data_IF_415568573509
#
_entry.id   IF_415568573509
#
_cell.length_a   1.000
_cell.length_b   1.000
_cell.length_c   1.000
_cell.angle_alpha   90.00
_cell.angle_beta   90.00
_cell.angle_gamma   90.00
#
_symmetry.space_group_name_H-M   'P 1'
#
loop_
_entity.id
_entity.type
_entity.pdbx_description
1 polymer ?
#
# COMPACT_ATOMS: atom_id res chain seq x y z
N UNK A 1 -5.92 -14.80 -3.84
CA UNK A 1 -4.52 -13.91 -4.66
C UNK A 1 -3.66 -14.04 -4.05
N UNK A 2 -1.94 -13.89 -5.21
CA UNK A 2 -0.93 -14.06 -4.61
C UNK A 2 -0.53 -12.90 -4.49
N UNK A 3 0.20 -12.42 -2.74
CA UNK A 3 0.98 -11.90 -2.47
C UNK A 3 1.95 -11.42 -3.02
N UNK A 4 2.62 -10.27 -3.60
CA UNK A 4 3.46 -9.64 -3.82
C UNK A 4 4.47 -8.53 -3.14
N UNK A 5 5.48 -9.02 -2.42
CA UNK A 5 5.70 -7.66 -1.43
C UNK A 5 6.77 -7.02 -2.83
N UNK A 6 6.92 -5.63 -2.14
CA UNK A 6 8.39 -5.17 -2.52
C UNK A 6 7.63 -4.19 -4.20
N UNK A 7 6.27 -5.04 -4.02
CA UNK A 7 6.19 -4.90 -5.58
C UNK A 7 5.30 -3.38 -5.35
N UNK A 8 5.21 -2.17 -6.30
CA UNK A 8 4.46 -1.11 -6.62
C UNK A 8 3.90 -1.68 -7.88
N UNK A 9 2.50 -1.88 -8.12
CA UNK A 9 1.82 -2.47 -8.88
C UNK A 9 0.97 -0.54 -10.00
N UNK A 10 1.41 -0.27 -11.06
CA UNK A 10 1.13 0.83 -11.93
C UNK A 10 0.05 0.48 -12.61
N UNK A 11 -1.40 0.79 -12.68
CA UNK A 11 -2.65 0.26 -13.76
C UNK A 11 -2.59 1.83 -14.26
N UNK A 12 -3.91 1.40 -15.30
CA UNK A 12 -4.15 2.27 -15.97
C UNK A 12 -5.59 2.26 -16.21
N UNK A 13 -6.41 3.50 -16.10
CA UNK A 13 -7.95 3.77 -16.77
C UNK A 13 -8.41 3.44 -18.13
N UNK A 14 -7.09 3.97 -19.37
CA UNK A 14 -7.29 4.43 -20.98
C UNK A 14 -5.91 4.29 -20.86
N UNK A 15 -5.82 4.76 -22.54
CA UNK A 15 -4.57 5.33 -23.01
C UNK A 15 -4.17 6.66 -22.45
N UNK A 16 -2.82 6.58 -23.10
CA UNK A 16 -2.04 8.51 -22.60
C UNK A 16 -2.07 9.09 -21.06
N UNK A 17 -2.39 7.99 -19.85
CA UNK A 17 -3.01 8.23 -18.63
C UNK A 17 -1.35 8.69 -17.98
N UNK A 18 -0.30 8.69 -18.74
CA UNK A 18 0.98 8.73 -18.20
C UNK A 18 1.96 7.64 -17.09
N UNK A 19 0.90 6.67 -17.71
CA UNK A 19 1.67 5.35 -16.50
C UNK A 19 3.08 4.98 -16.47
N UNK A 20 3.29 5.46 -18.08
CA UNK A 20 4.87 4.69 -18.09
C UNK A 20 5.93 5.39 -17.56
N UNK A 21 5.02 7.31 -18.03
CA UNK A 21 5.95 8.25 -17.50
C UNK A 21 6.57 8.50 -15.52
N UNK A 22 5.18 7.79 -15.36
CA UNK A 22 5.12 7.79 -13.61
C UNK A 22 6.40 6.57 -13.51
N UNK A 23 6.16 5.30 -13.85
CA UNK A 23 7.26 4.21 -13.23
C UNK A 23 8.45 4.73 -13.68
N UNK A 24 8.48 5.23 -14.64
CA UNK A 24 9.95 5.86 -15.11
C UNK A 24 10.62 7.09 -13.72
N UNK A 25 9.93 8.18 -13.20
CA UNK A 25 9.72 8.80 -12.36
C UNK A 25 10.37 8.30 -11.42
N UNK A 26 9.13 7.15 -10.67
CA UNK A 26 9.50 6.16 -9.56
C UNK A 26 11.04 5.27 -9.20
N UNK A 27 11.43 4.97 -10.69
CA UNK A 27 12.78 4.13 -11.03
C UNK A 27 13.71 4.98 -10.48
N UNK A 28 14.10 6.08 -11.43
CA UNK A 28 14.52 7.35 -11.29
C UNK A 28 14.63 7.46 -9.52
N UNK A 29 14.01 7.76 -9.05
CA UNK A 29 13.80 8.14 -7.35
C UNK A 29 14.49 7.04 -6.69
N UNK A 30 14.05 6.05 -7.18
CA UNK A 30 14.31 4.92 -6.37
C UNK A 30 15.18 4.16 -6.89
N UNK A 31 16.00 4.05 -7.61
CA UNK A 31 17.45 3.37 -8.30
C UNK A 31 18.71 4.02 -7.91
N UNK A 32 18.62 5.50 -6.83
CA UNK A 32 20.04 5.95 -5.99
C UNK A 32 20.23 5.06 -5.02
N UNK A 33 19.26 4.68 -3.98
CA UNK A 33 19.23 3.90 -3.07
C UNK A 33 18.80 2.22 -2.89
N UNK A 34 18.10 1.87 -3.76
CA UNK A 34 17.62 0.83 -4.17
C UNK A 34 18.26 -0.54 -5.30
N UNK A 35 18.34 -1.55 -5.26
CA UNK A 35 18.12 -2.44 -6.50
C UNK A 35 16.45 -1.90 -6.68
N UNK A 36 16.07 -1.92 -8.16
CA UNK A 36 14.89 -1.41 -8.81
C UNK A 36 14.59 -2.73 -9.89
N UNK A 37 13.89 -3.51 -9.67
CA UNK A 37 13.18 -4.29 -11.22
C UNK A 37 12.16 -3.76 -11.59
N UNK A 38 12.14 -3.09 -13.34
CA UNK A 38 10.71 -3.06 -13.58
C UNK A 38 10.38 -4.56 -14.51
N UNK A 39 8.83 -4.58 -13.87
CA UNK A 39 8.06 -5.29 -15.12
C UNK A 39 6.76 -4.76 -15.81
N UNK A 40 6.85 -5.41 -16.79
CA UNK A 40 5.59 -4.96 -18.11
C UNK A 40 5.04 -6.54 -17.91
N UNK A 41 3.54 -6.51 -18.15
CA UNK A 41 2.51 -7.81 -18.18
C UNK A 41 1.62 -7.22 -19.17
N UNK A 42 1.94 -8.42 -20.25
CA UNK A 42 0.71 -7.94 -21.43
C UNK A 42 0.05 -9.48 -21.59
N UNK A 43 -1.20 -9.13 -21.35
CA UNK A 43 -2.32 -10.50 -21.96
C UNK A 43 -2.64 -10.21 -23.23
N UNK A 44 -2.64 -11.61 -23.65
CA UNK A 44 -3.15 -12.14 -24.90
C UNK A 44 -4.28 -12.80 -24.88
N UNK A 45 -5.47 -12.27 -25.33
CA UNK A 45 -6.78 -13.45 -25.65
C UNK A 45 -6.32 -14.37 -25.84
N UNK A 46 -6.19 -14.23 -27.00
CA UNK A 46 -6.17 -15.98 -27.82
C UNK A 46 -5.21 -16.50 -28.61
N UNK A 47 -4.62 -17.00 -29.04
CA UNK A 47 -3.44 -17.78 -29.29
C UNK A 47 -3.48 -17.67 -31.03
N UNK A 48 -2.68 -17.19 -31.51
CA UNK A 48 -2.66 -16.13 -33.14
C UNK A 48 -3.32 -14.85 -32.85
N UNK A 49 -3.90 -14.14 -31.92
CA UNK A 49 -4.72 -12.97 -31.69
C UNK A 49 -4.23 -11.59 -32.51
N UNK A 50 -4.73 -10.62 -32.93
CA UNK A 50 -4.34 -9.34 -33.59
C UNK A 50 -3.78 -8.82 -32.11
N UNK A 51 -2.65 -8.17 -32.61
CA UNK A 51 -1.59 -7.14 -31.72
C UNK A 51 -2.59 -6.32 -30.79
N UNK A 52 -3.05 -5.79 -29.83
CA UNK A 52 -3.80 -4.96 -29.42
C UNK A 52 -3.16 -3.63 -29.34
N UNK A 53 -2.03 -3.42 -29.53
CA UNK A 53 -1.23 -1.92 -29.93
C UNK A 53 -1.14 -1.65 -31.65
N UNK A 54 -2.22 -2.55 -32.27
CA UNK A 54 -2.73 -2.07 -33.58
C UNK A 54 -1.42 -2.04 -34.61
N UNK A 55 -0.38 -2.63 -34.59
CA UNK A 55 0.19 -2.77 -35.39
C UNK A 55 0.34 -3.76 -36.74
N UNK A 56 -0.17 -3.84 -37.78
CA UNK A 56 0.11 -5.09 -38.86
C UNK A 56 1.78 -5.23 -38.69
N UNK A 57 2.26 -6.01 -38.43
CA UNK A 57 3.67 -6.70 -38.40
C UNK A 57 4.86 -6.55 -37.20
N UNK A 58 4.06 -6.05 -35.81
CA UNK A 58 5.29 -6.53 -35.10
C UNK A 58 5.64 -7.61 -34.93
N UNK A 59 5.03 -8.82 -35.02
CA UNK A 59 6.25 -9.90 -34.54
C UNK A 59 6.15 -10.66 -33.49
N UNK A 60 5.68 -9.83 -32.04
CA UNK A 60 5.75 -10.01 -30.57
C UNK A 60 4.69 -11.15 -30.16
N UNK A 61 3.49 -10.95 -30.52
CA UNK A 61 2.29 -11.33 -30.29
C UNK A 61 1.89 -12.77 -30.95
N UNK A 62 2.30 -13.09 -31.84
CA UNK A 62 1.80 -13.84 -32.34
C UNK A 62 2.33 -15.43 -32.15
N UNK A 63 3.31 -15.52 -31.83
CA UNK A 63 4.34 -16.91 -31.33
C UNK A 63 4.45 -17.23 -29.79
N UNK A 64 3.48 -17.22 -28.93
CA UNK A 64 4.19 -18.24 -27.85
C UNK A 64 3.95 -19.09 -27.55
N UNK A 65 5.48 -19.86 -27.54
CA UNK A 65 5.70 -21.12 -27.26
C UNK A 65 4.95 -21.72 -26.03
N UNK A 66 4.22 -21.78 -25.03
CA UNK A 66 3.04 -22.40 -24.58
C UNK A 66 2.07 -21.42 -24.24
N UNK A 67 1.93 -21.29 -22.32
CA UNK A 67 0.94 -20.82 -21.75
C UNK A 67 1.27 -19.02 -21.35
N UNK A 68 2.55 -18.57 -21.61
CA UNK A 68 3.34 -17.28 -21.13
C UNK A 68 4.60 -17.62 -21.49
N UNK A 69 5.64 -16.41 -21.72
CA UNK A 69 6.32 -16.34 -22.02
C UNK A 69 7.07 -15.26 -21.43
N UNK A 70 8.16 -15.26 -20.69
CA UNK A 70 8.66 -14.40 -19.75
C UNK A 70 9.98 -14.38 -20.68
N UNK A 71 10.43 -12.98 -20.71
CA UNK A 71 11.82 -12.47 -20.92
C UNK A 71 12.16 -11.41 -20.13
N UNK A 72 13.96 -11.12 -20.17
CA UNK A 72 14.55 -10.81 -19.27
C UNK A 72 15.47 -9.60 -19.91
N UNK A 73 15.41 -8.20 -20.09
CA UNK A 73 16.13 -7.35 -20.47
C UNK A 73 16.83 -6.45 -19.19
N UNK A 74 18.27 -6.80 -19.66
CA UNK A 74 19.62 -5.66 -18.66
C UNK A 74 20.16 -4.87 -19.87
N UNK A 75 20.56 -3.86 -18.53
CA UNK A 75 21.40 -2.97 -19.34
C UNK A 75 22.59 -3.39 -20.18
N UNK A 76 23.10 -2.99 -21.78
CA UNK A 76 23.71 -3.35 -22.15
C UNK A 76 25.04 -3.16 -21.43
N UNK A 77 25.78 -3.61 -20.67
CA UNK A 77 27.29 -2.76 -20.09
C UNK A 77 27.58 -4.66 -18.97
N UNK A 78 27.29 -5.62 -18.84
CA UNK A 78 28.15 -6.19 -18.45
C UNK A 78 28.07 -8.28 -18.83
N UNK A 79 28.44 -7.71 -20.30
CA UNK A 79 28.93 -9.13 -21.18
C UNK A 79 30.49 -8.72 -21.59
N UNK A 80 31.44 -9.07 -21.01
CA UNK A 80 32.78 -9.29 -21.61
C UNK A 80 32.32 -10.29 -22.61
N UNK A 81 32.07 -9.66 -23.85
CA UNK A 81 32.50 -10.73 -25.39
C UNK A 81 31.41 -10.24 -26.27
N UNK A 82 32.15 -9.05 -27.04
CA UNK A 82 31.77 -9.43 -29.12
C UNK A 82 30.26 -9.17 -29.60
N UNK A 83 30.24 -7.95 -29.79
CA UNK A 83 29.34 -7.49 -31.02
C UNK A 83 29.45 -8.62 -31.74
N UNK A 84 28.40 -9.40 -31.92
CA UNK A 84 27.81 -10.38 -33.27
C UNK A 84 26.54 -9.92 -33.17
N UNK A 85 26.05 -10.00 -34.40
CA UNK A 85 24.29 -9.75 -34.66
C UNK A 85 23.83 -11.12 -34.92
N UNK A 86 22.82 -11.47 -33.82
CA UNK A 86 22.99 -13.23 -33.28
C UNK A 86 22.02 -13.22 -33.28
N UNK A 87 20.89 -14.29 -33.13
CA UNK A 87 19.56 -14.23 -33.19
C UNK A 87 19.43 -14.29 -31.20
N UNK A 88 18.17 -14.31 -30.60
CA UNK A 88 17.91 -14.15 -29.33
C UNK A 88 18.28 -15.64 -28.67
N UNK A 89 19.31 -15.40 -27.95
CA UNK A 89 19.70 -16.68 -27.35
C UNK A 89 18.25 -16.89 -26.57
N UNK A 90 17.87 -18.40 -26.32
CA UNK A 90 17.29 -18.83 -24.94
C UNK A 90 18.37 -18.64 -23.90
N UNK A 91 18.16 -18.23 -22.81
CA UNK A 91 18.55 -18.53 -21.23
C UNK A 91 17.04 -19.42 -21.08
N UNK A 92 17.82 -19.35 -19.74
CA UNK A 92 16.76 -20.25 -18.56
C UNK A 92 16.41 -19.58 -17.44
N UNK A 93 15.41 -19.33 -16.79
CA UNK A 93 15.83 -18.65 -15.34
C UNK A 93 15.36 -20.08 -14.50
N UNK A 94 16.08 -20.08 -13.39
CA UNK A 94 15.80 -21.61 -12.18
C UNK A 94 14.64 -20.43 -11.72
N UNK A 95 13.42 -21.85 -11.75
CA UNK A 95 12.29 -21.59 -10.81
C UNK A 95 11.46 -22.77 -9.77
N UNK A 96 10.73 -22.60 -8.73
CA UNK A 96 10.46 -23.94 -8.21
C UNK A 96 9.68 -24.75 -9.01
N UNK A 97 10.48 -25.85 -9.71
CA UNK A 97 9.85 -26.65 -10.31
C UNK A 97 10.39 -27.15 -11.15
N UNK A 98 11.40 -26.50 -11.78
CA UNK A 98 11.86 -26.83 -13.18
C UNK A 98 12.74 -25.05 -13.40
N UNK A 99 12.91 -24.94 -14.94
CA UNK A 99 13.51 -24.02 -15.24
C UNK A 99 12.72 -23.21 -16.69
N UNK A 100 11.88 -22.11 -16.37
CA UNK A 100 11.38 -21.22 -17.13
C UNK A 100 12.43 -20.72 -18.49
N UNK A 101 12.04 -20.90 -19.53
CA UNK A 101 12.93 -19.92 -20.95
C UNK A 101 12.49 -18.55 -20.49
N UNK A 102 13.49 -18.06 -20.81
CA UNK A 102 13.69 -16.46 -20.92
C UNK A 102 14.45 -16.10 -22.17
N UNK A 103 13.88 -15.59 -22.86
CA UNK A 103 14.35 -14.93 -24.14
C UNK A 103 14.82 -13.56 -24.02
N UNK A 104 16.46 -13.35 -24.58
CA UNK A 104 16.79 -12.12 -24.08
C UNK A 104 16.39 -11.51 -25.49
N UNK A 105 15.64 -10.27 -25.38
CA UNK A 105 15.15 -9.78 -26.37
C UNK A 105 15.42 -8.42 -26.33
N UNK A 106 15.58 -7.17 -27.05
CA UNK A 106 16.06 -5.80 -27.32
C UNK A 106 14.66 -5.28 -27.35
N UNK A 107 13.97 -4.65 -27.40
CA UNK A 107 12.27 -4.46 -27.40
C UNK A 107 12.15 -3.04 -26.94
N UNK A 108 11.96 -2.07 -28.32
CA UNK A 108 11.47 -0.56 -27.89
C UNK A 108 10.49 0.07 -26.59
N UNK A 109 10.05 -0.82 -26.15
CA UNK A 109 8.81 -0.14 -25.18
C UNK A 109 9.68 -0.81 -23.69
N UNK A 110 10.50 -1.43 -23.42
CA UNK A 110 11.23 -2.00 -22.34
C UNK A 110 12.39 -1.26 -22.01
N UNK A 111 13.00 -0.67 -22.90
CA UNK A 111 13.99 0.32 -22.67
C UNK A 111 13.42 1.62 -21.65
N UNK A 112 12.72 2.08 -21.80
CA UNK A 112 11.98 2.85 -21.16
C UNK A 112 12.05 3.12 -19.59
N UNK A 113 12.37 1.98 -19.04
CA UNK A 113 12.37 1.50 -17.77
C UNK A 113 13.59 1.40 -17.21
N UNK A 114 14.75 0.77 -18.58
CA UNK A 114 15.74 0.67 -18.36
C UNK A 114 16.79 1.90 -18.10
N UNK A 115 16.24 2.73 -18.88
CA UNK A 115 17.11 4.10 -19.26
C UNK A 115 16.34 5.01 -18.20
N UNK A 116 15.65 4.37 -17.68
CA UNK A 116 14.98 5.34 -16.59
C UNK A 116 15.99 4.51 -14.92
N UNK A 117 17.12 3.50 -15.29
CA UNK A 117 17.33 3.70 -14.13
C UNK A 117 16.90 1.78 -13.61
N UNK A 118 16.37 1.17 -14.06
CA UNK A 118 15.84 -0.41 -13.56
C UNK A 118 17.10 -1.02 -13.60
N UNK A 119 17.48 -2.12 -12.68
CA UNK A 119 18.47 -3.21 -13.39
C UNK A 119 18.38 -3.83 -14.13
N UNK A 120 17.25 -4.50 -14.34
CA UNK A 120 16.47 -5.70 -14.77
C UNK A 120 15.16 -5.10 -15.33
N UNK A 121 14.77 -5.45 -16.49
CA UNK A 121 12.87 -5.60 -16.93
C UNK A 121 12.60 -6.77 -17.13
N UNK A 122 11.84 -7.23 -16.55
CA UNK A 122 11.15 -8.43 -17.02
C UNK A 122 10.04 -8.40 -17.96
N UNK A 123 9.53 -8.78 -18.82
CA UNK A 123 8.33 -8.41 -19.70
C UNK A 123 7.68 -10.29 -19.92
N UNK A 124 6.40 -10.24 -18.90
CA UNK A 124 5.85 -11.52 -19.37
C UNK A 124 3.99 -11.10 -19.83
N UNK A 125 4.31 -12.14 -21.01
CA UNK A 125 3.37 -12.50 -22.12
C UNK A 125 2.59 -13.60 -21.70
N UNK A 126 1.49 -13.21 -21.15
CA UNK A 126 0.52 -14.46 -20.76
C UNK A 126 -0.82 -14.81 -21.67
N UNK A 127 -1.09 -15.58 -21.82
CA UNK A 127 -2.64 -16.15 -22.17
C UNK A 127 -3.52 -15.55 -20.55
N UNK A 128 -4.75 -14.94 -21.36
CA UNK A 128 -6.05 -14.47 -19.95
C UNK A 128 -5.94 -15.45 -19.02
N UNK A 129 -6.76 -16.63 -19.53
CA UNK A 129 -7.32 -17.80 -18.69
C UNK A 129 -5.36 -18.44 -18.21
N UNK A 130 -4.25 -18.34 -18.31
CA UNK A 130 -3.10 -18.93 -17.20
C UNK A 130 -2.43 -17.45 -16.41
N UNK A 131 -2.99 -16.60 -16.48
CA UNK A 131 -2.44 -15.25 -16.52
C UNK A 131 -1.78 -15.72 -14.46
N UNK A 132 -2.63 -16.86 -13.85
CA UNK A 132 -1.84 -17.04 -12.43
C UNK A 132 -0.64 -17.91 -12.47
N UNK A 133 -0.82 -18.65 -13.33
CA UNK A 133 0.61 -19.70 -13.84
C UNK A 133 1.93 -18.58 -14.17
N UNK A 134 1.73 -17.53 -15.05
CA UNK A 134 2.45 -16.41 -15.62
C UNK A 134 3.09 -15.66 -14.20
N UNK A 135 1.54 -15.85 -13.44
CA UNK A 135 2.05 -14.80 -12.15
C UNK A 135 3.26 -15.49 -11.23
N UNK A 136 2.88 -16.64 -11.34
CA UNK A 136 3.83 -17.31 -10.24
C UNK A 136 5.60 -17.45 -10.90
N UNK A 137 5.32 -17.99 -12.36
CA UNK A 137 6.79 -17.78 -12.49
C UNK A 137 7.54 -16.40 -12.91
N UNK A 138 6.66 -15.59 -13.17
CA UNK A 138 7.42 -14.07 -12.94
C UNK A 138 7.83 -13.93 -11.42
N UNK A 139 6.83 -13.90 -10.65
CA UNK A 139 6.95 -14.26 -9.09
C UNK A 139 8.31 -14.44 -8.75
N UNK A 140 8.71 -16.02 -8.83
CA UNK A 140 10.20 -17.04 -8.60
C UNK A 140 10.98 -16.31 -9.43
N UNK A 141 10.72 -15.51 -10.36
CA UNK A 141 12.17 -15.07 -11.18
C UNK A 141 12.72 -13.81 -10.49
N UNK A 142 11.94 -13.21 -9.74
CA UNK A 142 12.40 -11.77 -9.61
C UNK A 142 12.87 -12.41 -8.28
N UNK A 143 14.21 -11.19 -7.99
CA UNK A 143 14.92 -11.10 -6.64
C UNK A 143 13.75 -10.45 -5.76
N UNK A 144 14.23 -11.28 -4.30
CA UNK A 144 12.99 -11.06 -3.33
C UNK A 144 13.45 -9.69 -2.77
N UNK A 145 15.08 -9.24 -2.92
CA UNK A 145 15.44 -8.23 -2.36
C UNK A 145 15.27 -6.91 -2.92
N UNK A 146 14.71 -7.02 -4.49
CA UNK A 146 15.11 -5.56 -5.10
C UNK A 146 13.30 -5.39 -4.83
N UNK A 147 12.95 -3.97 -5.24
CA UNK A 147 12.08 -3.24 -5.44
C UNK A 147 11.19 -3.13 -6.76
N UNK A 148 10.47 -4.01 -6.78
CA UNK A 148 9.20 -4.01 -8.39
C UNK A 148 8.50 -2.53 -8.44
N UNK A 149 8.75 -2.58 -9.47
CA UNK A 149 8.02 -1.16 -10.72
C UNK A 149 7.16 -2.11 -11.69
N UNK A 150 5.75 -2.25 -11.76
CA UNK A 150 5.43 -3.42 -11.86
C UNK A 150 3.94 -2.87 -13.16
N UNK A 151 4.07 -2.42 -14.61
CA UNK A 151 2.82 -1.89 -15.15
C UNK A 151 1.89 -2.94 -15.71
N UNK A 152 0.85 -3.07 -14.59
CA UNK A 152 -0.39 -4.16 -15.34
C UNK A 152 -1.73 -3.73 -14.64
N UNK A 153 -2.79 -3.27 -15.13
CA UNK A 153 -4.04 -3.54 -14.70
C UNK A 153 -4.31 -5.23 -14.79
N UNK A 154 -4.21 -6.39 -15.11
CA UNK A 154 -4.49 -7.69 -15.35
C UNK A 154 -3.94 -8.46 -14.40
N UNK A 155 -2.29 -8.16 -14.35
CA UNK A 155 -1.64 -8.77 -13.14
C UNK A 155 -2.48 -8.52 -12.13
N UNK A 156 -3.08 -7.54 -11.24
CA UNK A 156 -3.84 -7.26 -10.41
C UNK A 156 -5.13 -8.10 -10.19
N UNK A 157 -5.51 -8.94 -10.95
CA UNK A 157 -6.77 -9.91 -10.81
C UNK A 157 -6.17 -11.17 -10.32
N UNK A 158 -5.03 -11.30 -10.33
CA UNK A 158 -4.45 -12.66 -9.52
C UNK A 158 -3.45 -12.22 -8.26
N UNK A 159 -2.76 -11.15 -8.58
CA UNK A 159 -1.51 -10.18 -7.60
C UNK A 159 -2.34 -9.81 -6.59
N UNK A 160 -1.96 -9.78 -5.11
CA UNK A 160 -1.92 -8.51 -4.37
C UNK A 160 -0.69 -8.23 -4.57
N UNK A 161 -0.50 -6.71 -4.57
CA UNK A 161 0.51 -5.77 -4.23
C UNK A 161 0.80 -5.30 -2.61
N UNK A 162 2.13 -4.79 -2.57
CA UNK A 162 2.58 -4.07 -1.79
C UNK A 162 1.48 -2.77 -1.56
N UNK A 163 1.97 -2.08 -3.13
CA UNK A 163 0.85 -0.91 -3.22
C UNK A 163 0.45 -1.13 -5.00
N UNK A 164 -0.68 -0.64 -4.84
CA UNK A 164 -1.66 -0.60 -6.19
C UNK A 164 -1.85 1.14 -6.38
N UNK A 165 -1.32 1.45 -7.55
CA UNK A 165 -1.61 3.03 -8.16
C UNK A 165 -2.15 2.45 -9.25
N UNK A 166 -3.30 3.42 -9.31
CA UNK A 166 -4.25 3.60 -11.21
C UNK A 166 -4.20 5.03 -11.44
N UNK A 167 -3.97 5.22 -12.79
CA UNK A 167 -4.07 6.33 -13.32
C UNK A 167 -5.06 6.50 -14.53
N UNK A 168 -5.35 7.64 -14.89
CA UNK A 168 -6.24 8.46 -15.74
C UNK A 168 -5.90 9.54 -16.38
N UNK A 169 -6.61 10.04 -17.75
CA UNK A 169 -6.01 10.84 -18.10
C UNK A 169 -7.06 12.02 -17.55
N UNK A 170 -6.96 13.07 -17.57
CA UNK A 170 -8.12 14.53 -16.84
C UNK A 170 -9.09 14.34 -18.15
N UNK A 171 -9.38 14.07 -19.36
CA UNK A 171 -10.37 13.91 -20.50
C UNK A 171 -10.75 12.39 -20.32
N UNK A 172 -10.24 11.80 -19.46
CA UNK A 172 -10.87 9.96 -19.71
C UNK A 172 -11.78 10.07 -19.19
N UNK A 173 -13.14 9.86 -19.98
CA UNK A 173 -14.36 9.98 -19.33
C UNK A 173 -15.23 8.41 -18.98
N UNK A 174 -14.06 7.26 -18.93
CA UNK A 174 -14.28 5.80 -18.64
C UNK A 174 -13.36 5.36 -18.33
N UNK A 175 -13.41 4.49 -17.72
CA UNK A 175 -12.42 3.02 -17.38
C UNK A 175 -12.13 2.03 -18.39
N UNK A 176 -11.24 1.71 -18.89
CA UNK A 176 -11.35 0.26 -19.86
C UNK A 176 -11.65 -0.68 -19.23
N UNK A 177 -11.91 -1.96 -19.75
CA UNK A 177 -12.57 -2.81 -18.81
C UNK A 177 -11.58 -3.73 -18.05
N UNK A 178 -10.66 -3.65 -18.49
CA UNK A 178 -9.96 -4.37 -17.34
C UNK A 178 -9.25 -3.01 -16.06
N UNK A 179 -9.15 -1.95 -16.52
CA UNK A 179 -9.38 -1.48 -15.45
C UNK A 179 -10.64 -1.36 -14.28
N UNK A 180 -11.29 -1.18 -15.00
CA UNK A 180 -12.74 -1.72 -14.41
C UNK A 180 -12.82 -2.61 -13.25
N UNK A 181 -12.49 -4.20 -13.96
CA UNK A 181 -12.35 -5.05 -13.00
C UNK A 181 -11.52 -5.07 -11.46
N UNK A 182 -10.25 -3.96 -11.38
CA UNK A 182 -9.75 -3.64 -9.97
C UNK A 182 -9.23 -2.34 -9.80
N UNK A 183 -10.21 -1.34 -10.17
CA UNK A 183 -11.00 -0.58 -9.88
C UNK A 183 -10.45 -0.20 -8.07
N UNK A 184 -11.50 -0.80 -7.50
CA UNK A 184 -11.66 -1.01 -6.51
C UNK A 184 -10.76 -1.32 -5.57
N UNK A 185 -9.35 -2.50 -6.05
CA UNK A 185 -8.33 -2.41 -5.53
C UNK A 185 -7.30 -1.48 -5.36
N UNK A 186 -7.79 -0.12 -6.10
CA UNK A 186 -6.37 0.75 -6.32
C UNK A 186 -6.48 1.72 -4.64
N UNK A 187 -5.44 1.85 -4.30
CA UNK A 187 -4.99 2.36 -3.14
C UNK A 187 -5.08 4.28 -3.41
N UNK A 188 -4.71 4.40 -4.55
CA UNK A 188 -5.01 5.89 -5.17
C UNK A 188 -5.43 5.33 -6.84
N UNK A 189 -6.49 6.41 -7.36
CA UNK A 189 -6.24 6.62 -8.61
C UNK A 189 -6.20 8.00 -9.24
N UNK A 190 -4.74 8.19 -9.21
CA UNK A 190 -4.17 9.77 -9.82
C UNK A 190 -4.68 9.91 -11.50
N UNK A 191 -4.62 11.02 -11.37
CA UNK A 191 -5.00 11.88 -12.59
C UNK A 191 -3.92 12.77 -13.28
N UNK A 192 -3.54 12.59 -14.50
CA UNK A 192 -2.82 12.90 -15.37
C UNK A 192 -3.30 13.82 -16.42
N UNK A 193 -2.74 15.20 -16.17
CA UNK A 193 -3.28 16.27 -17.28
C UNK A 193 -2.64 16.49 -18.72
N UNK A 194 -1.52 15.95 -18.82
CA UNK A 194 -0.76 15.63 -19.96
C UNK A 194 0.63 16.40 -19.77
N UNK A 195 0.78 16.84 -18.62
CA UNK A 195 2.41 17.32 -17.84
C UNK A 195 2.53 16.97 -16.59
N UNK A 196 1.70 16.45 -15.90
CA UNK A 196 1.60 16.60 -14.39
C UNK A 196 0.72 15.43 -13.35
N UNK A 197 1.26 14.59 -12.74
CA UNK A 197 0.05 14.02 -11.92
C UNK A 197 -0.32 14.99 -10.93
N UNK A 198 -2.14 14.56 -10.33
CA UNK A 198 -2.25 14.73 -9.08
C UNK A 198 -2.01 14.29 -7.73
N UNK A 199 -0.89 13.45 -7.98
CA UNK A 199 0.25 13.10 -6.58
C UNK A 199 1.35 13.23 -6.67
N UNK A 200 1.85 13.48 -5.68
CA UNK A 200 3.26 14.24 -5.69
C UNK A 200 4.23 12.98 -5.74
N UNK A 201 5.47 12.42 -6.13
CA UNK A 201 5.92 11.38 -6.19
C UNK A 201 6.93 11.61 -4.74
N UNK A 202 6.84 12.80 -3.85
CA UNK A 202 7.34 12.89 -2.49
C UNK A 202 6.41 12.31 -2.22
N UNK A 203 5.06 12.19 -1.96
CA UNK A 203 4.52 11.24 -1.04
C UNK A 203 4.62 9.79 -1.34
N UNK A 204 5.18 9.00 -2.22
CA UNK A 204 6.10 7.77 -1.91
C UNK A 204 7.36 7.26 -1.71
N UNK A 205 7.10 6.77 -0.80
CA UNK A 205 8.46 6.39 -0.11
C UNK A 205 8.93 4.63 -0.01
N UNK A 206 10.33 4.11 0.61
CA UNK A 206 10.60 3.01 0.57
C UNK A 206 10.63 2.52 2.13
N UNK A 207 10.53 1.94 3.17
CA UNK A 207 10.78 1.68 4.26
C UNK A 207 10.77 0.51 4.26
N UNK A 208 11.93 -0.22 4.95
CA UNK A 208 11.61 -1.81 5.25
C UNK A 208 11.62 -2.69 4.17
N UNK A 209 11.97 -2.21 3.01
CA UNK A 209 12.05 -2.49 1.28
C UNK A 209 10.39 -2.78 0.39
N UNK A 210 9.30 -2.14 2.27
CA UNK A 210 8.26 -2.12 0.95
C UNK A 210 7.69 -0.97 0.68
N UNK A 211 6.98 -0.41 -0.32
CA UNK A 211 6.58 0.63 -0.71
C UNK A 211 5.38 1.23 0.19
N UNK A 212 5.55 2.57 0.74
CA UNK A 212 4.59 3.72 1.18
C UNK A 212 4.03 4.47 0.04
N UNK A 213 2.96 4.98 0.38
CA UNK A 213 2.20 6.07 0.37
C UNK A 213 1.44 7.16 1.13
N UNK A 214 2.53 8.25 1.37
CA UNK A 214 1.42 9.37 2.49
C UNK A 214 -0.21 9.81 1.33
N UNK A 215 -0.70 8.86 2.41
CA UNK A 215 -2.62 9.23 1.59
C UNK A 215 -2.56 11.06 2.05
N UNK A 216 -3.83 11.63 1.03
CA UNK A 216 -4.37 12.84 1.65
C UNK A 216 -5.45 12.18 2.77
N UNK A 217 -5.11 12.13 3.88
CA UNK A 217 -5.68 11.68 5.44
C UNK A 217 -5.19 11.74 6.83
N UNK A 218 -5.28 12.13 7.11
CA UNK A 218 -5.33 12.47 8.42
C UNK A 218 -5.28 10.79 9.29
N UNK A 219 -4.45 11.26 10.00
CA UNK A 219 -4.16 9.61 11.14
C UNK A 219 -4.26 10.18 12.79
N UNK A 220 -5.19 9.99 13.60
CA UNK A 220 -5.61 9.96 15.31
C UNK A 220 -4.92 9.11 16.03
N UNK A 221 -4.01 9.51 16.62
CA UNK A 221 -3.66 8.67 17.82
C UNK A 221 -4.20 8.98 19.15
N UNK A 222 -4.71 8.20 20.00
CA UNK A 222 -5.76 8.42 20.70
C UNK A 222 -4.68 7.68 22.15
N UNK A 223 -4.20 9.08 22.86
CA UNK A 223 -2.84 9.05 23.27
C UNK A 223 -3.83 9.62 25.14
N UNK A 224 -5.07 10.28 24.78
CA UNK A 224 -5.97 10.10 26.20
C UNK A 224 -6.31 9.38 26.85
N UNK A 225 -6.58 9.33 28.37
CA UNK A 225 -6.93 8.20 28.80
C UNK A 225 -6.60 8.41 30.48
N UNK A 226 -7.07 8.07 31.78
CA UNK A 226 -6.75 8.00 32.94
C UNK A 226 -6.25 5.92 33.03
N UNK A 227 -4.75 6.11 32.65
CA UNK A 227 -3.82 4.81 32.64
C UNK A 227 -4.13 4.53 33.95
N UNK A 228 -5.38 4.20 34.64
CA UNK A 228 -5.18 3.49 36.31
C UNK A 228 -4.39 2.48 36.73
N UNK A 229 -4.72 1.60 35.42
CA UNK A 229 -4.56 0.04 35.64
C UNK A 229 -3.05 -0.31 35.52
N UNK A 230 -1.91 0.48 34.86
CA UNK A 230 -0.54 0.55 34.75
C UNK A 230 -0.04 1.45 35.81
N UNK A 231 -0.21 2.14 36.69
CA UNK A 231 0.17 3.41 36.97
C UNK A 231 1.26 4.47 36.66
N UNK A 232 1.42 4.26 34.64
CA UNK A 232 2.03 4.99 34.23
C UNK A 232 1.43 4.73 33.21
N UNK A 233 1.70 6.02 32.00
CA UNK A 233 1.30 6.57 31.22
C UNK A 233 1.83 5.55 30.00
N UNK A 234 0.66 5.10 29.59
CA UNK A 234 1.36 3.23 28.74
C UNK A 234 1.84 4.08 27.60
N UNK A 235 1.23 5.22 26.64
CA UNK A 235 1.80 5.98 26.12
C UNK A 235 3.95 5.88 25.98
N UNK A 236 3.90 6.20 27.15
CA UNK A 236 5.28 6.51 27.26
C UNK A 236 6.41 5.00 27.85
N UNK A 237 5.87 3.82 27.69
CA UNK A 237 6.62 2.77 27.97
C UNK A 237 7.80 2.75 27.31
N UNK A 238 8.83 2.35 27.09
CA UNK A 238 9.83 2.26 26.70
C UNK A 238 9.78 1.16 25.83
N UNK A 239 9.57 0.97 24.11
CA UNK A 239 10.06 -0.21 23.02
C UNK A 239 11.15 -0.13 22.18
N UNK A 240 12.14 -0.64 22.35
CA UNK A 240 14.01 -0.16 21.70
C UNK A 240 14.07 0.88 22.51
N UNK A 241 14.20 1.27 23.53
CA UNK A 241 14.94 2.75 24.00
C UNK A 241 13.80 3.94 23.35
N UNK A 242 12.49 3.80 23.06
CA UNK A 242 12.05 4.95 22.85
C UNK A 242 10.52 4.54 23.11
N UNK A 243 9.70 5.76 23.28
CA UNK A 243 8.47 5.19 23.87
C UNK A 243 7.23 4.80 22.68
N UNK A 244 6.34 4.27 23.34
CA UNK A 244 5.26 3.45 22.13
C UNK A 244 5.18 4.02 21.46
N UNK A 245 4.22 5.35 21.67
CA UNK A 245 3.42 6.36 20.95
C UNK A 245 4.79 6.83 19.51
N UNK A 246 5.64 7.08 19.87
CA UNK A 246 6.48 7.05 18.89
C UNK A 246 7.22 6.35 18.10
N UNK A 247 7.07 5.01 18.28
CA UNK A 247 7.18 3.74 17.46
C UNK A 247 5.36 4.06 16.40
N UNK A 248 4.29 4.40 17.30
CA UNK A 248 3.04 4.56 15.91
C UNK A 248 2.95 6.02 15.32
N UNK A 249 3.48 6.88 15.76
CA UNK A 249 3.89 8.39 15.22
C UNK A 249 4.45 7.90 13.77
N UNK A 250 5.60 7.66 14.01
CA UNK A 250 6.63 7.61 12.89
C UNK A 250 6.45 6.44 11.65
N UNK A 251 5.70 5.36 12.14
CA UNK A 251 4.43 4.63 10.94
C UNK A 251 3.36 5.40 10.77
N UNK A 252 2.88 5.94 11.19
CA UNK A 252 1.69 6.86 10.37
C UNK A 252 2.58 8.00 9.81
N UNK A 253 3.45 8.69 9.98
CA UNK A 253 4.06 10.03 9.13
C UNK A 253 4.47 9.26 8.06
N UNK A 254 4.49 8.00 8.04
CA UNK A 254 4.89 7.56 6.48
C UNK A 254 3.91 6.94 5.57
N UNK A 255 2.63 7.30 5.66
CA UNK A 255 1.57 6.67 5.68
C UNK A 255 0.20 7.77 5.41
N UNK A 256 0.72 8.72 6.33
CA UNK A 256 -0.49 9.86 6.34
C UNK A 256 -0.02 11.18 6.27
N UNK A 257 -0.12 12.60 5.43
CA UNK A 257 0.19 13.71 5.25
C UNK A 257 -0.32 14.77 6.59
N UNK A 258 -1.09 13.86 7.57
CA UNK A 258 -1.06 14.97 8.84
C UNK A 258 -1.41 13.66 10.03
N UNK A 259 -0.50 14.10 11.13
CA UNK A 259 -0.90 13.09 12.22
C UNK A 259 -1.01 14.12 13.21
N UNK A 260 -2.52 13.20 13.87
CA UNK A 260 -2.46 14.60 15.31
C UNK A 260 -3.26 13.68 16.67
N UNK A 261 -2.14 14.23 17.59
CA UNK A 261 -2.38 13.16 18.74
C UNK A 261 -3.48 13.75 19.61
N UNK A 262 -4.59 13.03 19.97
CA UNK A 262 -5.95 13.63 20.74
C UNK A 262 -4.42 13.05 22.20
N UNK A 263 -5.06 14.51 22.92
CA UNK A 263 -4.45 13.95 24.04
C UNK A 263 -4.67 15.85 25.15
N UNK A 264 -4.60 15.43 26.13
CA UNK A 264 -5.35 17.01 27.00
C UNK A 264 -4.18 17.84 27.26
N UNK A 265 -2.79 17.08 27.42
CA UNK A 265 -1.88 18.16 27.41
C UNK A 265 -0.96 17.99 26.52
N UNK A 266 -0.71 19.11 25.77
CA UNK A 266 0.28 19.25 24.85
C UNK A 266 1.89 19.18 24.92
N UNK A 267 2.32 19.64 26.19
CA UNK A 267 3.30 19.46 27.26
C UNK A 267 3.88 17.87 26.85
N UNK A 268 3.14 17.16 27.02
CA UNK A 268 3.57 15.59 27.19
C UNK A 268 3.89 15.11 26.10
N UNK A 269 3.67 15.36 24.78
CA UNK A 269 4.02 14.84 23.38
C UNK A 269 4.50 16.09 22.76
N UNK A 270 4.78 17.14 23.04
CA UNK A 270 5.80 18.11 22.03
C UNK A 270 6.97 17.62 21.50
N UNK A 271 7.27 16.48 22.43
CA UNK A 271 8.84 15.93 21.71
C UNK A 271 8.71 15.04 19.87
N UNK A 272 7.15 14.30 20.25
CA UNK A 272 6.66 14.13 19.04
C UNK A 272 6.93 15.09 17.55
N UNK A 273 6.97 16.47 17.78
CA UNK A 273 7.00 17.27 16.79
C UNK A 273 5.36 17.23 16.02
N UNK A 274 4.27 16.81 16.29
CA UNK A 274 3.15 16.54 15.92
C UNK A 274 1.78 17.39 16.71
N UNK A 275 1.01 17.75 15.60
CA UNK A 275 -0.29 18.76 16.23
C UNK A 275 -0.84 18.08 18.29
N UNK A 276 -0.60 18.43 18.81
CA UNK A 276 -1.63 17.74 20.02
C UNK A 276 -3.05 18.70 20.61
N UNK A 277 -4.11 17.64 20.06
CA UNK A 277 -5.58 18.39 20.31
C UNK A 277 -6.24 17.80 21.55
N UNK A 278 -6.65 18.77 22.42
CA UNK A 278 -7.37 18.26 23.55
C UNK A 278 -8.85 17.96 23.57
N UNK A 279 -9.41 17.67 24.01
CA UNK A 279 -10.27 17.35 24.15
C UNK A 279 -11.53 18.59 24.38
N UNK A 280 -12.91 19.02 23.85
CA UNK A 280 -13.22 20.07 23.36
C UNK A 280 -14.13 20.00 24.85
N UNK A 281 -14.88 19.22 25.36
CA UNK A 281 -15.53 18.97 26.49
C UNK A 281 -14.33 17.59 27.52
N UNK A 282 -13.75 17.86 28.40
CA UNK A 282 -12.45 17.36 28.95
C UNK A 282 -13.90 15.86 29.85
N UNK A 283 -13.08 14.61 30.46
CA UNK A 283 -13.91 13.89 30.32
C UNK A 283 -15.30 13.06 29.98
N UNK A 284 -15.89 13.60 28.79
CA UNK A 284 -16.94 12.97 28.14
C UNK A 284 -15.70 11.22 27.32
N UNK A 285 -15.17 11.22 27.47
CA UNK A 285 -14.35 9.41 26.96
C UNK A 285 -14.05 9.61 25.14
N UNK A 286 -13.46 8.32 24.64
CA UNK A 286 -12.98 8.34 23.52
C UNK A 286 -14.07 9.41 22.34
N UNK A 287 -14.91 9.62 22.53
CA UNK A 287 -16.21 9.63 21.63
C UNK A 287 -15.59 11.26 21.41
N UNK A 288 -15.17 11.93 22.50
CA UNK A 288 -14.99 13.76 22.57
C UNK A 288 -13.68 13.64 21.67
N UNK A 289 -12.72 12.67 22.10
CA UNK A 289 -11.29 12.71 22.13
C UNK A 289 -11.85 12.78 20.54
N UNK A 290 -12.24 11.95 19.74
CA UNK A 290 -12.47 11.69 18.09
C UNK A 290 -13.22 12.52 17.69
N UNK A 291 -14.17 13.31 18.37
CA UNK A 291 -15.11 14.40 17.69
C UNK A 291 -13.73 15.53 17.78
N UNK A 292 -13.19 16.02 18.35
CA UNK A 292 -12.37 17.17 18.96
C UNK A 292 -11.49 17.13 17.86
N UNK A 293 -10.77 15.92 17.30
CA UNK A 293 -9.85 15.46 16.29
C UNK A 293 -10.11 15.84 15.02
N UNK A 294 -11.36 14.77 14.75
CA UNK A 294 -11.93 14.84 13.36
C UNK A 294 -12.21 16.31 13.19
N UNK A 295 -12.52 17.04 14.05
CA UNK A 295 -12.89 18.46 13.61
C UNK A 295 -11.92 19.20 13.44
N UNK A 296 -10.29 19.18 14.30
CA UNK A 296 -9.67 19.62 14.01
C UNK A 296 -9.18 19.79 12.41
N UNK A 297 -8.58 18.14 11.92
CA UNK A 297 -7.94 17.34 11.06
C UNK A 297 -7.79 18.44 9.53
N UNK A 298 -7.15 18.85 8.66
CA UNK A 298 -7.37 19.17 7.70
C UNK A 298 -8.28 18.31 6.83
N UNK A 299 -7.99 16.72 6.91
CA UNK A 299 -8.92 15.95 6.05
C UNK A 299 -10.18 15.40 6.53
N UNK A 300 -11.16 14.76 5.61
CA UNK A 300 -12.40 14.12 5.36
C UNK A 300 -12.09 12.73 5.88
N UNK A 301 -10.97 11.95 5.59
CA UNK A 301 -10.61 10.90 5.94
C UNK A 301 -9.69 10.52 7.46
N UNK A 302 -10.13 9.89 8.29
CA UNK A 302 -9.33 10.50 9.54
C UNK A 302 -9.36 8.54 9.83
N UNK A 303 -7.91 7.74 10.29
CA UNK A 303 -7.44 6.91 10.99
C UNK A 303 -7.75 7.16 12.30
N UNK A 304 -7.99 6.77 12.92
CA UNK A 304 -8.02 6.70 14.37
C UNK A 304 -7.46 5.51 15.01
N UNK A 305 -6.54 5.60 15.48
CA UNK A 305 -5.79 4.66 16.44
C UNK A 305 -5.41 4.75 17.88
N UNK A 306 -5.55 3.92 18.68
CA UNK A 306 -5.06 3.69 19.63
C UNK A 306 -3.53 3.58 20.29
N UNK A 307 -2.90 4.02 21.25
CA UNK A 307 -1.48 4.58 21.30
C UNK A 307 -0.46 3.41 21.35
N UNK A 308 -0.91 2.53 22.14
CA UNK A 308 -0.68 1.12 22.60
C UNK A 308 -0.80 -0.36 21.57
N UNK A 309 -0.68 0.33 20.04
CA UNK A 309 -0.86 -0.70 19.17
C UNK A 309 0.58 0.22 18.19
N UNK A 310 1.60 -0.67 18.65
CA UNK A 310 3.06 -0.18 17.68
C UNK A 310 3.21 -0.59 16.18
N UNK A 311 2.69 -1.82 16.14
CA UNK A 311 2.90 -2.77 15.16
C UNK A 311 1.75 -2.50 14.38
N UNK A 312 0.98 -1.36 13.34
CA UNK A 312 0.28 -1.48 12.57
C UNK A 312 0.64 -1.91 10.93
N UNK A 313 -0.43 -2.41 10.94
CA UNK A 313 -0.74 -4.01 9.44
C UNK A 313 -1.04 -2.29 8.58
N UNK A 314 -0.26 -1.73 8.18
CA UNK A 314 -0.44 -0.74 6.98
C UNK A 314 -1.47 -1.06 5.53
N UNK A 315 -0.98 -2.62 5.74
CA UNK A 315 -1.89 -2.86 4.22
C UNK A 315 -3.31 -3.11 4.40
N UNK A 316 -3.54 -3.50 5.70
CA UNK A 316 -5.02 -3.25 6.18
C UNK A 316 -6.10 -1.74 6.42
N UNK A 317 -4.98 -1.20 7.19
CA UNK A 317 -5.11 0.39 6.98
C UNK A 317 -5.37 1.07 5.46
N UNK A 318 -4.67 0.40 4.24
CA UNK A 318 -5.02 0.59 3.07
C UNK A 318 -6.38 0.01 2.59
N UNK A 319 -6.57 -1.24 3.05
CA UNK A 319 -7.60 -1.50 2.98
C UNK A 319 -9.54 -0.83 3.52
N UNK A 320 -8.71 -0.27 4.85
CA UNK A 320 -10.08 0.36 5.46
C UNK A 320 -10.43 1.73 4.98
N UNK A 321 -8.96 2.67 4.24
CA UNK A 321 -9.10 3.71 3.70
C UNK A 321 -9.56 3.33 2.13
N UNK A 322 -9.79 2.13 1.60
CA UNK A 322 -10.38 2.41 0.23
C UNK A 322 -11.38 2.23 0.13
N UNK A 323 -11.85 1.53 1.52
CA UNK A 323 -13.41 1.02 1.80
C UNK A 323 -14.35 2.06 2.02
N UNK A 324 -13.59 3.04 2.67
CA UNK A 324 -14.26 4.46 3.32
C UNK A 324 -15.28 5.59 2.86
N UNK A 325 -14.41 5.10 0.93
CA UNK A 325 -14.84 6.44 0.43
C UNK A 325 -16.45 6.08 -0.25
N UNK A 326 -17.42 5.24 0.50
CA UNK A 326 -18.65 4.79 0.24
C UNK A 326 -19.77 5.35 1.83
N UNK A 327 -18.65 5.31 2.81
CA UNK A 327 -19.08 5.29 4.18
C UNK A 327 -18.58 6.25 5.15
N UNK A 328 -19.71 6.45 6.47
CA UNK A 328 -19.18 7.37 7.41
C UNK A 328 -18.24 6.65 8.12
N UNK A 329 -17.73 5.83 7.74
CA UNK A 329 -16.53 4.85 8.77
C UNK A 329 -16.40 3.34 8.76
N UNK A 330 -15.18 3.08 8.84
CA UNK A 330 -15.25 1.36 8.63
C UNK A 330 -14.46 1.10 10.24
N UNK A 331 -15.28 -0.11 9.93
CA UNK A 331 -14.39 -0.71 11.64
C UNK A 331 -14.26 -1.81 11.79
N UNK A 332 -13.05 -2.29 11.73
CA UNK A 332 -12.77 -3.60 12.07
C UNK A 332 -13.89 -4.57 12.93
N UNK A 333 -13.82 -5.59 12.33
CA UNK A 333 -14.81 -6.91 13.61
C UNK A 333 -13.95 -8.00 13.51
N UNK A 334 -13.83 -9.19 14.43
CA UNK A 334 -13.17 -9.98 14.89
C UNK A 334 -14.15 -11.28 14.19
N UNK A 335 -13.50 -12.02 14.40
CA UNK A 335 -14.53 -13.49 13.87
C UNK A 335 -15.50 -13.59 14.73
N UNK A 336 -15.52 -13.75 15.86
CA UNK A 336 -16.15 -13.50 17.21
C UNK A 336 -16.95 -12.36 17.19
N UNK A 337 -17.12 -11.93 16.43
CA UNK A 337 -18.14 -10.26 16.48
C UNK A 337 -17.76 -9.33 16.68
N UNK A 338 -17.03 -8.85 17.54
CA UNK A 338 -16.74 -7.95 18.64
C UNK A 338 -15.68 -6.92 17.26
N UNK A 339 -16.10 -5.49 17.51
CA UNK A 339 -15.35 -4.37 16.97
C UNK A 339 -14.69 -3.75 17.72
N UNK A 340 -13.61 -2.80 16.81
CA UNK A 340 -12.19 -2.25 16.99
C UNK A 340 -12.24 -0.80 16.51
N UNK A 341 -13.36 0.12 17.39
CA UNK A 341 -13.59 1.22 16.84
C UNK A 341 -12.76 2.27 17.48
N UNK A 342 -11.71 1.74 17.83
CA UNK A 342 -10.33 2.96 18.65
C UNK A 342 -9.07 2.18 17.49
N UNK A 343 -9.30 1.08 16.01
CA UNK A 343 -8.18 1.27 15.22
C UNK A 343 -9.27 1.17 13.92
N UNK A 344 -9.94 2.20 13.62
CA UNK A 344 -11.40 2.34 12.45
C UNK A 344 -10.71 3.83 12.19
N UNK A 345 -11.37 3.56 10.67
CA UNK A 345 -11.31 4.79 9.51
C UNK A 345 -12.57 5.72 9.69
N UNK A 346 -12.75 7.28 10.00
CA UNK A 346 -13.83 7.26 10.24
C UNK A 346 -13.85 8.90 9.49
N UNK A 347 -15.14 9.36 8.43
CA UNK A 347 -15.31 10.77 7.89
C UNK A 347 -15.55 12.19 8.41
N UNK A 348 -15.78 12.63 8.38
CA UNK A 348 -15.83 14.33 8.55
C UNK A 348 -17.77 13.98 8.77
N UNK A 349 -17.80 13.08 7.51
CA UNK A 349 -19.73 13.04 7.46
C UNK A 349 -20.16 12.32 8.69
N UNK A 350 -19.20 11.78 9.56
CA UNK A 350 -20.16 10.98 10.45
C UNK A 350 -19.97 11.64 12.08
N UNK A 351 -19.50 13.24 11.70
CA UNK A 351 -19.22 14.06 12.83
C UNK A 351 -20.80 14.40 13.67
N UNK A 352 -22.05 14.48 12.37
CA UNK A 352 -23.41 14.80 13.09
C UNK A 352 -23.46 14.21 14.50
N UNK A 353 -23.60 12.79 13.67
CA UNK A 353 -24.30 11.85 14.44
C UNK A 353 -23.31 11.49 15.78
N UNK A 354 -22.21 11.64 15.49
CA UNK A 354 -21.27 11.43 16.92
C UNK A 354 -21.66 12.43 17.78
N UNK A 355 -21.80 13.66 17.39
CA UNK A 355 -22.08 15.07 18.62
C UNK A 355 -23.27 14.81 18.92
N UNK A 356 -24.45 14.28 17.86
CA UNK A 356 -25.89 13.86 18.82
C UNK A 356 -25.69 12.52 20.19
N UNK A 357 -24.85 11.95 19.92
CA UNK A 357 -24.53 10.86 20.98
C UNK A 357 -24.22 11.35 22.17
N UNK A 358 -23.02 12.24 21.54
CA UNK A 358 -22.21 13.28 22.91
C UNK A 358 -23.22 13.80 23.82
N UNK A 359 -24.19 14.80 23.08
CA UNK A 359 -25.37 15.84 23.78
C UNK A 359 -26.48 14.47 24.31
N UNK A 360 -26.51 13.34 23.87
CA UNK A 360 -27.34 12.56 24.62
C UNK A 360 -26.24 11.66 25.68
N UNK A 361 -25.36 12.19 25.96
CA UNK A 361 -24.37 11.66 27.04
C UNK A 361 -23.61 10.53 26.94
N UNK A 362 -23.99 10.12 25.76
CA UNK A 362 -22.89 8.65 25.47
C UNK A 362 -21.33 9.36 25.05
N UNK A 363 -20.61 8.02 25.49
CA UNK A 363 -19.07 7.99 25.47
C UNK A 363 -18.42 7.18 24.68
N UNK A 364 -19.03 6.25 24.19
CA UNK A 364 -18.27 5.18 23.07
C UNK A 364 -18.65 5.71 22.05
N UNK A 365 -18.27 5.73 21.12
CA UNK A 365 -18.52 6.07 19.19
C UNK A 365 -19.42 5.00 19.05
N UNK A 366 -19.22 3.55 19.53
CA UNK A 366 -20.34 2.64 18.99
C UNK A 366 -21.60 3.64 19.22
N UNK A 367 -21.66 4.44 19.79
CA UNK A 367 -23.29 4.64 20.26
C UNK A 367 -23.50 5.94 18.83
N UNK A 368 -23.06 6.09 18.32
CA UNK A 368 -23.39 6.48 16.87
C UNK A 368 -23.66 5.91 15.36
N UNK A 369 -23.15 4.47 15.59
CA UNK A 369 -23.18 3.76 14.90
C UNK A 369 -24.43 3.47 14.05
N UNK A 370 -25.47 3.84 15.20
CA UNK A 370 -26.78 3.11 14.41
C UNK A 370 -27.44 4.54 13.61
N UNK A 371 -26.89 5.92 13.89
CA UNK A 371 -27.18 7.02 12.97
C UNK A 371 -25.90 7.45 12.00
N UNK A 372 -25.00 6.10 11.51
CA UNK A 372 -23.79 6.48 10.57
C UNK A 372 -24.28 4.96 9.78
N UNK A 373 -23.41 5.31 8.48
CA UNK A 373 -23.31 4.77 7.33
C UNK A 373 -21.69 4.11 7.82
N UNK A 374 -21.89 2.68 8.85
CA UNK A 374 -20.99 2.18 8.89
C UNK A 374 -20.68 0.92 8.28
N UNK A 375 -19.48 0.25 8.05
CA UNK A 375 -18.95 -1.04 7.49
C UNK A 375 -18.44 -1.52 7.51
N UNK A 376 -17.78 -2.86 7.84
CA UNK A 376 -17.02 -4.18 8.82
C UNK A 376 -16.50 -4.22 7.92
N UNK A 377 -14.87 -4.98 8.04
CA UNK A 377 -13.82 -5.35 7.44
C UNK A 377 -13.28 -6.60 8.24
N UNK A 378 -13.34 -7.58 8.01
CA UNK A 378 -13.03 -8.62 8.77
C UNK A 378 -11.84 -8.88 9.09
N UNK A 379 -11.15 -9.14 10.61
CA UNK A 379 -10.03 -9.03 11.00
C UNK A 379 -9.72 -10.48 11.11
N UNK A 380 -9.22 -10.87 10.09
CA UNK A 380 -8.78 -12.50 9.64
C UNK A 380 -7.59 -13.01 10.84
N UNK A 381 -6.88 -11.72 10.93
CA UNK A 381 -5.35 -11.72 11.76
C UNK A 381 -5.11 -10.91 12.65
N UNK A 382 -6.16 -10.57 13.85
CA UNK A 382 -5.95 -9.73 14.93
C UNK A 382 -4.33 -9.41 15.82
N UNK A 383 -3.31 -10.39 15.35
CA UNK A 383 -2.32 -10.49 16.58
C UNK A 383 -1.47 -8.67 16.54
N UNK A 384 -1.70 -8.52 15.27
CA UNK A 384 -1.06 -7.23 15.20
C UNK A 384 -1.92 -5.75 16.04
N UNK A 385 -2.72 -5.78 16.55
CA UNK A 385 -3.99 -5.34 16.82
C UNK A 385 -3.68 -5.53 18.21
N UNK A 386 -2.97 -6.62 18.94
CA UNK A 386 -3.20 -6.52 20.18
C UNK A 386 -2.57 -5.27 21.18
N UNK A 387 -3.85 -4.60 21.94
CA UNK A 387 -3.77 -3.39 22.84
C UNK A 387 -2.37 -3.89 24.27
N UNK A 388 -1.62 -2.84 24.27
CA UNK A 388 -0.66 -3.43 25.57
C UNK A 388 -1.41 -2.75 26.64
N UNK A 389 -2.20 -3.43 27.65
CA UNK A 389 -3.44 -3.82 28.50
C UNK A 389 -2.27 -3.33 29.74
N UNK A 390 -1.47 -4.17 29.61
CA UNK A 390 -1.10 -4.85 31.11
C UNK A 390 0.31 -4.91 31.16
N UNK A 391 1.17 -4.93 31.89
CA UNK A 391 2.42 -5.17 32.20
C UNK A 391 2.69 -6.55 32.11
N UNK A 392 1.83 -7.50 32.40
CA UNK A 392 2.39 -9.05 31.10
C UNK A 392 2.70 -8.56 29.68
N UNK A 393 1.35 -8.09 29.22
CA UNK A 393 1.54 -7.87 27.73
C UNK A 393 2.62 -7.06 27.06
N UNK A 394 3.21 -5.78 27.82
CA UNK A 394 4.07 -5.37 27.14
C UNK A 394 5.81 -6.16 27.72
N UNK A 395 5.91 -7.53 28.79
CA UNK A 395 6.74 -8.24 28.74
C UNK A 395 6.37 -8.93 27.45
N UNK A 396 5.88 -9.39 27.58
CA UNK A 396 5.68 -10.57 25.98
C UNK A 396 5.91 -9.38 24.84
N UNK A 397 5.32 -8.14 24.62
CA UNK A 397 6.42 -7.75 23.53
C UNK A 397 7.27 -7.42 23.63
N UNK A 398 8.22 -7.17 24.53
CA UNK A 398 9.33 -6.76 24.54
C UNK A 398 10.45 -7.92 24.28
N UNK A 399 10.00 -9.14 24.72
CA UNK A 399 10.48 -10.74 24.77
C UNK A 399 10.59 -11.12 23.00
N UNK A 400 9.25 -10.63 22.71
CA UNK A 400 9.09 -11.18 20.77
C UNK A 400 10.21 -10.39 20.23
N UNK A 401 10.57 -8.81 20.66
CA UNK A 401 11.07 -8.08 19.91
C UNK A 401 12.79 -8.41 20.22
N UNK A 402 13.23 -9.11 21.30
CA UNK A 402 14.32 -9.33 21.79
C UNK A 402 14.61 -10.68 20.95
N UNK A 403 13.51 -11.38 20.24
CA UNK A 403 13.46 -12.87 19.94
C UNK A 403 13.77 -12.73 18.13
N UNK A 404 13.25 -11.20 17.53
CA UNK A 404 13.25 -10.94 16.48
C UNK A 404 14.50 -10.35 16.06
N UNK A 405 14.85 -9.38 16.76
CA UNK A 405 16.19 -9.11 16.75
C UNK A 405 17.46 -9.73 16.30
N UNK A 406 17.50 -11.14 17.69
CA UNK A 406 18.67 -12.08 17.36
C UNK A 406 18.34 -12.89 15.87
N UNK A 407 17.30 -13.05 15.19
CA UNK A 407 17.08 -13.90 13.94
C UNK A 407 17.17 -12.63 13.10
N UNK A 408 17.37 -11.45 12.85
CA UNK A 408 17.70 -10.70 11.71
C UNK A 408 19.78 -10.47 11.86
N UNK A 409 19.96 -10.66 12.96
CA UNK A 409 21.66 -10.84 13.13
C UNK A 409 21.84 -12.33 12.79
#
# INVERSE_FOLDING_TARGET
MIRARRMLMIGSAGRDSGKTQFACSVIRKSCADHNVIGVKVTTIQERGGRCPRGGESCGVCAALDGNFCLTEEAKQGQSRLGRTSGRPSLGTVPVLGGTVPVLTVSAKDTDRLLDAGAAKVYWLRVLKDRLEEGARALLDALDPNALIVCESNSLRTVVEPDLFLMFRHADARTFKASARAVREHADRVATFNGASFDLDLDDLSVANGQWALRHAAAAIVLAGGSSTRMGRDKAMLPLQGRPLIEHVVSGLQRHFKEVIISANDPKEYAFLGERVVGDETPGRGPLMGIVSTLEASTYDVNFVVACDIPHIDFHFVRKMLRKSRHYDGVVPRTRAGNLEPLCAVYRKSGLLAMRAALTAGKRRIVAAFDDCRITHIELANGEWLKNINTMGEYKELLAKEMAATKRGE
#
